data_IF_322414868144
#
_entry.id   IF_322414868144
#
_cell.length_a   1.000
_cell.length_b   1.000
_cell.length_c   1.000
_cell.angle_alpha   90.00
_cell.angle_beta   90.00
_cell.angle_gamma   90.00
#
_symmetry.space_group_name_H-M   'P 1'
#
loop_
_entity.id
_entity.type
_entity.pdbx_description
1 polymer ?
#
# COMPACT_ATOMS: atom_id res chain seq x y z
N UNK A 1 7.78 -13.69 -3.95
CA UNK A 1 8.95 -13.48 -4.62
C UNK A 1 9.16 -13.31 -6.19
N UNK A 2 7.84 -12.05 -6.95
CA UNK A 2 8.32 -12.12 -8.18
C UNK A 2 8.79 -10.90 -8.98
N UNK A 3 10.11 -10.82 -7.96
CA UNK A 3 10.80 -9.25 -8.06
C UNK A 3 11.61 -9.66 -9.85
N UNK A 4 12.14 -10.89 -10.36
CA UNK A 4 12.65 -10.63 -11.61
C UNK A 4 11.71 -10.71 -12.74
N UNK A 5 10.23 -11.08 -12.66
CA UNK A 5 9.36 -10.54 -13.40
C UNK A 5 9.15 -9.54 -13.81
N UNK A 6 9.09 -8.53 -12.51
CA UNK A 6 8.62 -7.45 -12.36
C UNK A 6 9.55 -6.36 -13.04
N UNK A 7 11.03 -6.61 -12.69
CA UNK A 7 12.00 -6.10 -13.37
C UNK A 7 12.09 -5.91 -14.78
N UNK A 8 12.10 -7.50 -15.66
CA UNK A 8 11.87 -7.44 -16.83
C UNK A 8 10.67 -6.72 -17.52
N UNK A 9 10.09 -6.46 -16.81
CA UNK A 9 8.47 -6.09 -17.49
C UNK A 9 8.74 -4.70 -16.68
N UNK A 10 9.21 -3.87 -16.27
CA UNK A 10 9.69 -2.44 -16.22
C UNK A 10 10.85 -2.08 -17.38
N UNK A 11 11.96 -2.84 -16.99
CA UNK A 11 13.14 -2.92 -18.43
C UNK A 11 12.34 -2.51 -19.90
N UNK A 12 11.47 -3.67 -19.91
CA UNK A 12 10.90 -4.01 -21.37
C UNK A 12 10.01 -2.23 -22.21
N UNK A 13 9.36 -2.15 -20.59
CA UNK A 13 8.77 -0.47 -20.91
C UNK A 13 9.33 0.55 -20.66
N UNK A 14 11.28 0.40 -20.99
CA UNK A 14 12.10 1.41 -20.12
C UNK A 14 11.56 2.11 -19.08
N UNK A 15 11.15 1.61 -17.77
CA UNK A 15 10.55 2.61 -17.28
C UNK A 15 11.38 2.31 -15.51
N UNK A 16 12.51 1.43 -15.78
CA UNK A 16 13.64 1.36 -14.98
C UNK A 16 14.49 3.37 -14.58
N UNK A 17 15.13 3.08 -13.71
CA UNK A 17 15.69 4.37 -13.05
C UNK A 17 14.00 5.34 -13.32
N UNK A 18 12.88 5.16 -13.19
CA UNK A 18 12.30 6.68 -12.95
C UNK A 18 11.02 6.65 -11.70
N UNK A 19 10.64 7.52 -11.28
CA UNK A 19 9.57 7.32 -10.46
C UNK A 19 8.08 6.25 -11.14
N UNK A 20 8.45 6.08 -12.05
CA UNK A 20 7.05 5.07 -13.09
C UNK A 20 8.22 3.02 -11.99
N UNK A 21 9.36 3.22 -12.24
CA UNK A 21 9.68 1.82 -11.48
C UNK A 21 9.77 1.88 -9.94
N UNK A 22 9.43 2.79 -9.30
CA UNK A 22 8.62 3.14 -8.08
C UNK A 22 7.52 2.86 -7.84
N UNK A 23 6.30 3.36 -8.50
CA UNK A 23 4.93 3.14 -8.42
C UNK A 23 4.37 2.38 -9.25
N UNK A 24 4.30 2.08 -10.08
CA UNK A 24 3.55 0.92 -10.78
C UNK A 24 3.80 -0.39 -10.71
N UNK A 25 4.73 -0.85 -9.94
CA UNK A 25 4.72 -2.34 -9.31
C UNK A 25 4.06 -2.07 -7.76
N UNK A 26 3.66 -1.36 -7.38
CA UNK A 26 3.21 -1.05 -5.92
C UNK A 26 1.86 -0.64 -5.96
N UNK A 27 0.98 -0.30 -7.06
CA UNK A 27 -0.25 0.16 -7.33
C UNK A 27 -1.28 -0.81 -6.76
N UNK A 28 -0.79 -2.30 -7.22
CA UNK A 28 -1.65 -3.82 -7.07
C UNK A 28 -0.79 -5.10 -6.66
N UNK A 29 -1.21 -5.40 -5.75
CA UNK A 29 -0.95 -6.88 -4.75
C UNK A 29 -1.80 -7.85 -4.63
N UNK A 30 -1.46 -8.91 -4.61
CA UNK A 30 -2.24 -9.88 -4.71
C UNK A 30 -3.26 -10.39 -3.33
N UNK A 31 -2.36 -9.94 -2.25
CA UNK A 31 -2.73 -9.87 -0.80
C UNK A 31 -4.39 -8.64 -0.50
N UNK A 32 -4.21 -7.53 -1.39
CA UNK A 32 -4.93 -6.06 -1.36
C UNK A 32 -5.88 -6.83 -2.73
N UNK A 33 -5.52 -7.62 -3.51
CA UNK A 33 -6.59 -7.51 -4.64
C UNK A 33 -7.67 -8.92 -3.60
N UNK A 34 -7.06 -9.60 -2.90
CA UNK A 34 -7.50 -10.69 -2.21
C UNK A 34 -8.77 -10.03 -0.73
N UNK A 35 -7.79 -9.15 -0.35
CA UNK A 35 -8.38 -8.59 1.22
C UNK A 35 -9.91 -8.02 0.61
N UNK A 36 -9.50 -7.18 -0.19
CA UNK A 36 -10.62 -6.37 -0.66
C UNK A 36 -11.82 -7.43 -1.81
N UNK A 37 -11.58 -8.36 -2.28
CA UNK A 37 -12.40 -9.74 -2.94
C UNK A 37 -13.43 -10.27 -1.67
N UNK A 38 -12.80 -10.86 -0.68
CA UNK A 38 -13.12 -10.87 0.55
C UNK A 38 -14.12 -10.26 1.34
N UNK A 39 -13.74 -8.68 1.50
CA UNK A 39 -14.85 -8.27 2.09
C UNK A 39 -15.96 -7.92 1.09
N UNK A 40 -15.69 -7.58 -0.33
CA UNK A 40 -16.86 -7.38 -1.19
C UNK A 40 -18.04 -8.74 -1.13
N UNK A 41 -17.25 -9.91 -1.35
CA UNK A 41 -17.76 -11.14 -0.57
C UNK A 41 -19.03 -10.89 0.54
N UNK A 42 -18.68 -10.25 1.14
CA UNK A 42 -18.59 -10.25 2.95
C UNK A 42 -20.11 -8.90 2.70
N UNK A 43 -20.30 -8.65 1.85
CA UNK A 43 -21.95 -7.53 1.95
C UNK A 43 -22.80 -8.39 1.27
N UNK A 44 -23.68 -7.98 1.87
CA UNK A 44 -25.15 -9.01 1.32
C UNK A 44 -25.82 -8.46 0.57
N UNK A 45 -25.94 -10.06 -0.46
CA UNK A 45 -26.65 -9.34 -2.06
C UNK A 45 -28.31 -9.22 -1.62
N UNK A 46 -28.63 -8.90 -0.91
CA UNK A 46 -30.13 -8.40 -0.40
C UNK A 46 -29.78 -7.05 -0.99
N UNK A 47 -29.01 -5.83 -0.61
CA UNK A 47 -28.81 -4.61 -0.55
C UNK A 47 -28.46 -4.39 -2.25
N UNK A 48 -27.90 -5.24 -2.94
CA UNK A 48 -27.99 -5.22 -4.01
C UNK A 48 -29.33 -5.22 -4.74
N UNK A 49 -29.82 -6.46 -4.41
CA UNK A 49 -31.21 -6.99 -4.79
C UNK A 49 -32.10 -5.75 -5.01
N UNK A 50 -32.38 -5.44 -3.87
CA UNK A 50 -33.51 -4.27 -3.14
C UNK A 50 -32.69 -3.37 -4.47
N UNK A 51 -31.78 -2.39 -4.56
CA UNK A 51 -31.69 -1.39 -5.31
C UNK A 51 -31.52 -1.49 -6.87
N UNK A 52 -31.61 -3.19 -7.27
CA UNK A 52 -32.18 -3.28 -8.62
C UNK A 52 -33.77 -3.21 -9.08
N UNK A 53 -34.48 -3.51 -7.93
CA UNK A 53 -35.51 -3.78 -7.74
C UNK A 53 -36.55 -1.98 -8.00
N UNK A 54 -35.68 -1.00 -7.12
CA UNK A 54 -36.12 0.48 -6.98
C UNK A 54 -34.87 0.72 -8.57
N UNK A 55 -34.67 -0.06 -9.57
CA UNK A 55 -34.21 0.44 -10.99
C UNK A 55 -32.94 0.97 -10.75
N UNK A 56 -32.41 0.95 -9.65
CA UNK A 56 -30.59 1.68 -9.90
C UNK A 56 -30.01 0.62 -10.50
N UNK A 57 -29.00 1.39 -11.80
CA UNK A 57 -27.91 1.27 -12.49
C UNK A 57 -26.68 0.45 -12.04
N UNK A 58 -26.37 -0.88 -12.26
CA UNK A 58 -25.32 -0.99 -11.41
C UNK A 58 -24.08 -0.06 -10.67
N UNK A 59 -23.58 0.67 -11.86
CA UNK A 59 -22.94 1.52 -11.56
C UNK A 59 -23.29 2.66 -9.95
N UNK A 60 -24.46 3.34 -9.96
CA UNK A 60 -25.32 3.59 -8.83
C UNK A 60 -25.02 2.65 -7.35
N UNK A 61 -25.32 1.59 -7.89
CA UNK A 61 -25.71 0.44 -6.56
C UNK A 61 -23.59 0.55 -6.32
N UNK A 62 -22.85 0.34 -7.09
CA UNK A 62 -21.09 0.73 -6.74
C UNK A 62 -21.31 1.42 -5.78
N UNK A 63 -21.22 2.65 -6.29
CA UNK A 63 -20.83 4.25 -6.15
C UNK A 63 -21.91 4.33 -4.55
N UNK A 64 -22.95 4.03 -4.65
CA UNK A 64 -23.87 4.39 -3.30
C UNK A 64 -24.26 3.27 -2.06
N UNK A 65 -23.83 2.15 -2.71
CA UNK A 65 -24.06 0.92 -1.20
C UNK A 65 -23.01 0.11 -1.60
N UNK A 66 -22.45 -0.29 -2.72
CA UNK A 66 -20.76 -1.35 -2.27
C UNK A 66 -19.80 -0.51 -1.09
N UNK A 67 -19.44 0.56 -2.14
CA UNK A 67 -17.66 1.11 -2.14
C UNK A 67 -18.07 2.34 -0.66
N UNK A 68 -19.27 2.58 -0.27
CA UNK A 68 -19.45 3.07 1.39
C UNK A 68 -19.46 2.45 2.46
N UNK A 69 -19.77 0.97 2.10
CA UNK A 69 -19.74 -0.05 2.98
C UNK A 69 -18.88 -0.65 2.89
N UNK A 70 -17.50 -0.35 1.39
CA UNK A 70 -16.24 -1.13 2.00
C UNK A 70 -15.09 -0.25 2.37
N UNK A 71 -15.57 1.03 2.93
CA UNK A 71 -14.98 1.64 3.92
C UNK A 71 -13.67 1.42 4.64
N UNK A 72 -14.24 0.61 5.58
CA UNK A 72 -13.49 0.20 6.23
C UNK A 72 -12.12 -0.83 6.03
N UNK A 73 -12.41 -1.58 5.09
CA UNK A 73 -11.52 -3.02 4.36
C UNK A 73 -10.67 -1.60 3.65
N UNK A 74 -11.22 -0.53 2.58
CA UNK A 74 -10.02 0.37 1.92
C UNK A 74 -9.55 1.15 2.92
N UNK A 75 -9.42 1.71 4.08
CA UNK A 75 -8.99 1.88 4.96
C UNK A 75 -7.72 1.32 5.44
N UNK A 76 -8.21 0.27 5.69
CA UNK A 76 -7.02 -1.09 6.14
C UNK A 76 -6.24 -1.41 5.09
N UNK A 77 -6.86 -1.58 3.86
CA UNK A 77 -5.96 -1.35 2.76
C UNK A 77 -4.65 -0.74 2.49
N UNK A 78 -5.49 0.72 3.15
CA UNK A 78 -4.45 1.94 2.80
C UNK A 78 -3.49 1.69 3.77
N UNK A 79 -3.66 1.38 5.00
CA UNK A 79 -2.75 1.31 5.67
C UNK A 79 -1.58 0.41 5.24
N UNK A 80 -1.66 -0.82 5.09
CA UNK A 80 -1.21 -2.00 4.99
C UNK A 80 0.02 -1.36 3.21
N UNK A 81 -0.62 -1.05 2.13
CA UNK A 81 -0.28 -0.69 0.98
C UNK A 81 0.91 0.96 1.93
N UNK A 82 0.47 1.29 2.47
CA UNK A 82 1.30 2.69 2.93
C UNK A 82 2.43 1.63 3.36
N UNK A 83 2.33 1.33 4.62
CA UNK A 83 3.66 0.70 5.07
C UNK A 83 4.54 0.23 4.39
N UNK A 84 3.64 -0.74 3.55
CA UNK A 84 4.91 -1.89 2.27
C UNK A 84 5.21 -1.00 1.81
N UNK A 85 5.12 0.20 0.99
CA UNK A 85 5.65 0.89 0.25
C UNK A 85 6.60 1.79 0.72
N UNK A 86 6.51 2.62 2.04
CA UNK A 86 7.32 2.86 2.72
C UNK A 86 8.57 2.46 3.38
N UNK A 87 7.95 1.46 3.59
CA UNK A 87 9.29 0.26 4.19
C UNK A 87 9.99 -0.62 3.28
N UNK A 88 9.69 -0.23 1.66
CA UNK A 88 9.92 -1.15 1.03
C UNK A 88 11.82 -0.71 0.81
N UNK A 89 12.51 -1.50 0.22
CA UNK A 89 13.97 -1.62 0.35
C UNK A 89 14.18 -2.47 -1.24
N UNK A 90 13.94 -4.24 -1.00
CA UNK A 90 14.60 -4.74 -2.05
C UNK A 90 13.93 -4.64 -3.20
N UNK A 91 12.96 -4.32 -3.58
CA UNK A 91 12.34 -4.02 -5.04
C UNK A 91 12.88 -2.20 -5.62
N UNK A 92 13.13 -1.49 -4.56
CA UNK A 92 13.35 -0.08 -5.29
C UNK A 92 15.29 -0.37 -5.33
N UNK A 93 15.97 -1.01 -4.72
CA UNK A 93 17.41 -1.23 -4.66
C UNK A 93 17.75 -1.75 -5.64
N UNK A 94 16.54 -2.84 -6.49
CA UNK A 94 16.96 -3.02 -7.89
C UNK A 94 16.29 -2.28 -9.20
N UNK A 95 15.46 -1.67 -8.74
CA UNK A 95 14.67 -0.69 -9.82
C UNK A 95 15.20 0.37 -10.55
N UNK A 96 15.88 1.13 -9.16
CA UNK A 96 16.60 2.08 -9.56
C UNK A 96 18.04 2.44 -9.84
N UNK A 97 18.93 1.25 -9.69
CA UNK A 97 20.50 0.64 -9.54
C UNK A 97 20.76 1.97 -10.65
N UNK A 98 21.01 2.11 -11.75
CA UNK A 98 20.83 3.07 -12.49
C UNK A 98 21.69 4.89 -12.37
N UNK A 99 22.11 4.67 -10.78
CA UNK A 99 23.27 5.91 -10.40
C UNK A 99 22.00 7.39 -9.62
N UNK A 100 20.82 7.46 -10.17
CA UNK A 100 20.13 8.45 -9.51
C UNK A 100 19.68 8.54 -7.93
N UNK A 101 20.68 9.17 -7.94
CA UNK A 101 20.64 9.65 -6.23
C UNK A 101 19.09 10.27 -6.21
N UNK A 102 18.51 10.87 -6.75
CA UNK A 102 17.31 11.53 -6.66
C UNK A 102 15.68 11.15 -6.37
N UNK A 103 16.03 9.63 -7.04
CA UNK A 103 14.73 8.50 -6.52
C UNK A 103 15.14 7.86 -5.27
N UNK A 104 16.19 7.91 -4.54
CA UNK A 104 16.65 7.42 -3.48
C UNK A 104 15.42 7.17 -2.59
N UNK A 105 14.34 5.93 -2.17
CA UNK A 105 13.68 6.06 -1.24
C UNK A 105 14.37 6.46 0.41
N UNK A 106 13.86 6.37 1.37
CA UNK A 106 14.08 6.45 2.18
C UNK A 106 15.07 4.94 2.82
N UNK A 107 14.85 3.98 2.91
CA UNK A 107 15.42 2.61 3.25
C UNK A 107 16.39 2.82 2.31
N UNK A 108 16.44 2.90 0.95
CA UNK A 108 17.96 2.90 0.07
C UNK A 108 19.13 3.95 -0.01
N UNK A 109 18.55 4.97 0.56
CA UNK A 109 19.69 6.06 0.83
C UNK A 109 20.01 5.80 1.91
N UNK A 110 19.11 5.23 2.76
CA UNK A 110 19.88 4.73 4.24
C UNK A 110 21.14 3.91 4.14
N UNK A 111 20.78 2.70 3.40
CA UNK A 111 21.67 1.87 2.93
C UNK A 111 22.88 2.36 2.46
N UNK A 112 22.82 3.21 1.19
CA UNK A 112 23.53 3.67 0.38
C UNK A 112 25.08 4.98 1.53
N UNK A 113 24.23 5.87 2.58
CA UNK A 113 24.91 6.35 3.23
C UNK A 113 25.63 5.85 4.13
N UNK A 114 25.38 4.02 5.02
CA UNK A 114 26.16 3.21 5.80
C UNK A 114 27.37 2.90 4.73
N UNK A 115 27.12 2.19 3.46
CA UNK A 115 28.13 1.94 2.36
C UNK A 115 29.20 3.07 2.01
N UNK A 116 29.36 4.11 2.02
CA UNK A 116 29.54 5.02 1.37
C UNK A 116 30.55 6.10 2.59
N UNK A 117 30.57 6.15 3.86
CA UNK A 117 30.38 6.97 4.89
C UNK A 117 30.99 6.51 6.04
N UNK A 118 31.53 5.12 6.25
CA UNK A 118 32.16 4.66 7.35
C UNK A 118 31.08 4.28 8.75
N UNK A 119 30.44 3.30 8.55
CA UNK A 119 28.97 3.68 9.68
C UNK A 119 28.81 4.70 10.63
N UNK A 120 28.65 6.03 10.32
CA UNK A 120 28.59 7.02 11.66
C UNK A 120 27.47 6.83 12.07
N UNK A 121 27.31 5.82 13.18
CA UNK A 121 26.43 5.56 14.40
C UNK A 121 25.58 6.46 14.54
N UNK A 122 25.50 7.41 15.20
CA UNK A 122 25.10 8.61 15.60
C UNK A 122 23.77 9.01 14.63
N UNK A 123 24.66 9.49 13.57
CA UNK A 123 24.06 10.45 12.26
C UNK A 123 22.97 8.95 11.98
N UNK A 124 23.22 8.06 11.55
CA UNK A 124 22.26 6.49 11.40
C UNK A 124 21.50 6.02 11.99
N UNK A 125 21.44 6.15 13.13
CA UNK A 125 20.24 6.40 14.43
C UNK A 125 19.56 7.41 14.23
N UNK A 126 19.95 8.73 14.35
CA UNK A 126 18.54 9.58 13.91
C UNK A 126 18.05 9.78 12.56
N UNK A 127 18.59 9.48 11.74
CA UNK A 127 17.65 9.17 10.49
C UNK A 127 16.87 8.00 10.78
N UNK A 128 17.28 7.03 11.39
CA UNK A 128 16.50 6.10 11.34
C UNK A 128 15.16 6.51 12.13
N UNK A 129 15.50 6.92 13.25
CA UNK A 129 14.26 8.17 14.26
C UNK A 129 13.89 8.43 12.93
N UNK A 130 14.10 9.67 12.44
CA UNK A 130 13.53 10.50 12.05
C UNK A 130 12.55 10.03 10.60
N UNK A 131 13.03 9.02 9.90
CA UNK A 131 11.99 7.98 9.18
C UNK A 131 11.03 7.49 9.56
N UNK A 132 10.98 6.68 10.79
CA UNK A 132 10.09 6.71 11.51
C UNK A 132 8.57 7.19 11.97
N UNK A 133 9.10 8.67 12.22
CA UNK A 133 7.99 9.63 12.53
C UNK A 133 6.69 9.78 11.84
N UNK A 134 7.05 10.09 10.19
CA UNK A 134 6.27 9.87 9.57
C UNK A 134 5.23 8.43 9.43
N UNK A 135 5.38 7.18 9.57
CA UNK A 135 4.42 5.79 9.79
C UNK A 135 3.97 6.02 10.99
N UNK A 136 4.66 6.69 12.06
CA UNK A 136 4.08 6.75 13.50
C UNK A 136 3.01 7.55 13.22
N UNK A 137 2.95 8.93 12.53
CA UNK A 137 1.76 10.05 12.68
C UNK A 137 1.25 9.38 12.06
N UNK A 138 1.28 8.45 10.57
CA UNK A 138 0.28 8.09 10.21
C UNK A 138 -0.56 7.02 10.82
N UNK A 139 0.05 6.15 11.64
CA UNK A 139 -0.91 5.15 12.25
C UNK A 139 -1.51 5.80 12.79
N UNK A 140 -1.19 6.81 14.15
CA UNK A 140 -1.97 7.56 14.84
C UNK A 140 -3.22 8.40 14.41
N UNK A 141 -3.54 8.40 13.24
CA UNK A 141 -4.36 9.48 12.51
C UNK A 141 -5.34 8.17 11.97
N UNK A 142 -4.53 7.05 11.40
CA UNK A 142 -5.59 5.89 10.98
C UNK A 142 -6.35 4.80 12.08
N UNK A 143 -5.39 4.72 13.24
CA UNK A 143 -5.25 3.98 14.44
C UNK A 143 -6.85 3.57 14.73
N UNK A 144 -7.64 4.68 14.37
CA UNK A 144 -9.03 4.50 14.95
C UNK A 144 -10.24 4.06 14.33
N UNK A 145 -9.53 3.63 12.75
CA UNK A 145 -10.24 2.83 11.90
C UNK A 145 -10.14 1.43 12.51
N UNK A 146 -8.92 1.15 12.71
CA UNK A 146 -8.81 -0.30 13.33
C UNK A 146 -9.50 -0.87 14.27
N UNK A 147 -9.89 0.06 15.03
CA UNK A 147 -10.56 -0.50 16.21
C UNK A 147 -12.06 -0.73 15.47
N UNK A 148 -12.64 0.13 14.42
CA UNK A 148 -14.25 0.09 14.11
C UNK A 148 -14.38 -1.03 13.54
N UNK A 149 -13.21 -1.66 12.74
CA UNK A 149 -13.48 -3.05 11.54
C UNK A 149 -13.41 -3.95 13.06
N UNK A 150 -12.99 -4.16 14.14
CA UNK A 150 -13.07 -5.13 14.54
C UNK A 150 -14.06 -5.64 15.50
N UNK A 151 -15.07 -4.47 15.94
CA UNK A 151 -16.25 -4.38 16.34
C UNK A 151 -17.44 -5.24 15.62
N UNK A 152 -16.93 -5.28 14.21
CA UNK A 152 -17.97 -5.53 13.30
C UNK A 152 -17.74 -6.69 13.04
N UNK A 153 -16.65 -7.55 13.26
CA UNK A 153 -16.19 -9.11 13.46
C UNK A 153 -16.93 -9.08 14.59
N UNK A 154 -16.96 -8.78 15.52
CA UNK A 154 -17.51 -9.56 17.06
C UNK A 154 -19.09 -9.92 17.29
N UNK A 155 -20.00 -9.17 15.81
CA UNK A 155 -21.58 -9.00 16.00
C UNK A 155 -21.75 -10.52 15.13
N UNK A 156 -21.23 -11.76 14.92
CA UNK A 156 -21.27 -12.80 14.77
C UNK A 156 -20.85 -13.89 15.82
N UNK A 157 -21.82 -13.55 16.78
CA UNK A 157 -21.90 -14.41 18.10
C UNK A 157 -23.03 -14.76 18.29
#
# INVERSE_FOLDING_TARGET
MTVIPKFILLRDLNLLDSYGALTVPFLADAFGIFLMKQFFESIPRDLEGAARMDGASRYQIFRQIVLPNAIPAITALTIFSFQGSWNAFLEPVIFISGGSTDLYTLPVGLANFRAQFNTNWPVLMTIAVITTIPMAIFFVVFQRYFIASNVASGIKG
#
